data_IF_967081462963
#
_entry.id   IF_967081462963
#
_cell.length_a   1.000
_cell.length_b   1.000
_cell.length_c   1.000
_cell.angle_alpha   90.00
_cell.angle_beta   90.00
_cell.angle_gamma   90.00
#
_symmetry.space_group_name_H-M   'P 1'
#
loop_
_entity.id
_entity.type
_entity.pdbx_description
1 polymer ?
#
# COMPACT_ATOMS: atom_id res chain seq x y z
N UNK A 1 -3.02 -12.11 -22.34
CA UNK A 1 -2.82 -11.78 -21.00
C UNK A 1 -1.45 -12.34 -20.00
N UNK A 2 -0.86 -13.20 -20.39
CA UNK A 2 0.51 -13.78 -19.88
C UNK A 2 1.51 -13.02 -20.66
N UNK A 3 1.68 -12.31 -21.78
CA UNK A 3 2.54 -12.11 -22.75
C UNK A 3 2.67 -10.42 -22.06
N UNK A 4 1.42 -10.12 -21.84
CA UNK A 4 1.38 -8.51 -21.38
C UNK A 4 1.97 -8.15 -20.12
N UNK A 5 1.35 -9.44 -18.81
CA UNK A 5 1.21 -9.21 -17.80
C UNK A 5 2.95 -9.54 -17.15
N UNK A 6 3.75 -10.26 -18.14
CA UNK A 6 5.38 -10.74 -18.76
C UNK A 6 5.63 -9.14 -18.77
N UNK A 7 5.77 -9.02 -19.83
CA UNK A 7 5.81 -7.76 -19.96
C UNK A 7 6.06 -5.93 -18.97
N UNK A 8 4.94 -6.16 -18.37
CA UNK A 8 4.22 -5.56 -17.33
C UNK A 8 5.73 -5.55 -15.86
N UNK A 9 5.73 -6.85 -15.74
CA UNK A 9 6.73 -7.24 -14.51
C UNK A 9 7.68 -6.59 -15.09
N UNK A 10 8.79 -6.96 -16.00
CA UNK A 10 9.72 -6.56 -16.47
C UNK A 10 9.95 -5.12 -16.52
N UNK A 11 8.78 -4.41 -17.29
CA UNK A 11 9.09 -2.92 -16.92
C UNK A 11 8.67 -2.47 -15.97
N UNK A 12 8.29 -2.95 -14.87
CA UNK A 12 8.72 -2.88 -13.07
C UNK A 12 9.84 -2.87 -12.87
N UNK A 13 10.78 -4.04 -13.14
CA UNK A 13 12.23 -4.26 -12.63
C UNK A 13 13.03 -3.07 -12.83
N UNK A 14 12.91 -2.81 -14.55
CA UNK A 14 13.21 -1.97 -15.00
C UNK A 14 13.26 -0.40 -14.87
N UNK A 15 12.18 -0.31 -13.98
CA UNK A 15 11.45 0.92 -13.55
C UNK A 15 12.80 1.63 -12.76
N UNK A 16 13.37 2.81 -12.26
CA UNK A 16 14.45 3.44 -11.76
C UNK A 16 13.19 3.96 -10.53
N UNK A 17 11.79 4.32 -11.05
CA UNK A 17 10.84 4.35 -9.86
C UNK A 17 10.74 3.04 -8.38
N UNK A 18 10.61 2.03 -9.34
CA UNK A 18 10.30 0.89 -8.34
C UNK A 18 11.56 0.77 -7.24
N UNK A 19 12.79 1.09 -7.58
CA UNK A 19 14.11 1.01 -6.90
C UNK A 19 14.61 2.46 -6.11
N UNK A 20 13.96 3.42 -6.42
CA UNK A 20 14.12 4.58 -5.53
C UNK A 20 12.54 4.65 -4.96
N UNK A 21 11.65 3.84 -5.02
CA UNK A 21 10.25 3.67 -3.69
C UNK A 21 10.92 2.66 -2.35
N UNK A 22 11.80 1.53 -3.27
CA UNK A 22 12.66 0.55 -2.54
C UNK A 22 13.56 1.46 -1.60
N UNK A 23 14.33 2.38 -2.62
CA UNK A 23 15.38 3.15 -1.12
C UNK A 23 14.29 3.51 -0.19
N UNK A 24 13.53 4.56 -0.57
CA UNK A 24 12.86 5.40 0.19
C UNK A 24 12.12 4.59 1.61
N UNK A 25 11.83 2.95 1.21
CA UNK A 25 11.02 2.60 2.23
C UNK A 25 12.18 2.00 3.48
N UNK A 26 13.33 1.49 2.89
CA UNK A 26 14.28 1.36 3.59
C UNK A 26 15.06 2.36 4.35
N UNK A 27 14.67 3.94 3.86
CA UNK A 27 15.23 5.32 4.66
C UNK A 27 14.53 5.60 5.34
N UNK A 28 13.04 4.98 5.64
CA UNK A 28 11.60 5.33 6.21
C UNK A 28 11.84 4.84 7.60
N UNK A 29 12.77 3.35 7.08
CA UNK A 29 12.47 2.23 7.83
C UNK A 29 13.69 2.74 9.22
N UNK A 30 14.76 2.99 8.29
CA UNK A 30 16.26 3.70 9.35
C UNK A 30 15.69 4.70 9.77
N UNK A 31 15.28 6.15 9.68
CA UNK A 31 14.48 7.33 10.13
C UNK A 31 14.25 6.45 11.42
N UNK A 32 12.61 5.74 11.46
CA UNK A 32 11.74 5.43 12.71
C UNK A 32 12.73 4.81 13.43
N UNK A 33 13.32 3.81 12.88
CA UNK A 33 14.59 2.97 14.24
C UNK A 33 15.28 3.99 14.76
N UNK A 34 15.76 5.11 14.51
CA UNK A 34 16.89 5.51 15.14
C UNK A 34 15.92 6.70 16.10
N UNK A 35 14.20 7.20 15.26
CA UNK A 35 13.73 7.92 16.46
C UNK A 35 13.32 7.35 17.80
N UNK A 36 13.21 6.37 17.40
CA UNK A 36 12.95 5.19 18.19
C UNK A 36 13.76 4.89 19.45
N UNK A 37 15.07 5.23 18.78
CA UNK A 37 15.75 4.88 19.54
C UNK A 37 16.59 6.31 20.47
N UNK A 38 16.21 6.97 20.12
CA UNK A 38 16.34 8.37 20.77
C UNK A 38 15.39 8.51 21.92
N UNK A 39 14.08 7.54 22.43
CA UNK A 39 13.22 7.63 23.31
C UNK A 39 13.93 7.27 24.51
N UNK A 40 13.62 8.11 25.56
CA UNK A 40 14.18 7.30 27.21
C UNK A 40 13.96 5.89 27.40
N UNK A 41 12.83 5.33 27.15
CA UNK A 41 12.02 4.41 27.49
C UNK A 41 12.81 3.12 27.07
N UNK A 42 12.88 3.12 25.33
CA UNK A 42 13.59 2.68 24.39
C UNK A 42 15.19 2.15 24.93
N UNK A 43 15.92 3.48 25.14
CA UNK A 43 17.26 3.38 25.79
C UNK A 43 17.58 2.39 26.96
N UNK A 44 16.67 2.72 27.80
CA UNK A 44 16.52 1.87 29.22
C UNK A 44 15.85 0.44 28.89
N UNK A 45 15.33 0.24 28.01
CA UNK A 45 14.32 -1.79 28.17
C UNK A 45 14.62 -2.22 26.80
N UNK A 46 15.33 -1.72 25.63
CA UNK A 46 15.05 -2.02 24.33
C UNK A 46 13.40 -1.87 24.01
N UNK A 47 13.76 -2.60 22.84
CA UNK A 47 12.05 -2.33 22.23
C UNK A 47 11.71 -3.54 21.53
N UNK A 48 10.73 -4.10 21.83
CA UNK A 48 10.06 -5.48 21.18
C UNK A 48 9.75 -5.70 19.89
N UNK A 49 10.09 -6.23 18.98
CA UNK A 49 10.49 -6.55 17.60
C UNK A 49 8.96 -6.37 16.96
N UNK A 50 7.93 -6.77 17.80
CA UNK A 50 6.18 -6.38 17.34
C UNK A 50 6.14 -5.04 17.33
N UNK A 51 6.18 -4.58 18.92
CA UNK A 51 5.94 -3.26 18.77
C UNK A 51 6.96 -2.56 17.78
N UNK A 52 8.16 -2.97 17.40
CA UNK A 52 8.78 -2.20 16.31
C UNK A 52 7.75 -2.32 15.17
N UNK A 53 7.80 -3.33 14.69
CA UNK A 53 6.44 -3.84 13.38
C UNK A 53 5.41 -2.66 13.37
N UNK A 54 4.95 -2.85 14.56
CA UNK A 54 4.25 -2.16 14.27
C UNK A 54 3.66 -0.28 14.33
N UNK A 55 5.14 0.13 14.87
CA UNK A 55 4.58 1.21 14.76
C UNK A 55 5.54 1.83 13.49
N UNK A 56 6.42 1.20 12.45
CA UNK A 56 6.49 0.73 11.09
C UNK A 56 5.71 1.04 10.29
N UNK A 57 4.88 0.63 10.17
CA UNK A 57 3.88 0.18 9.40
C UNK A 57 2.63 1.40 10.27
N UNK A 58 2.49 1.99 11.08
CA UNK A 58 1.73 3.15 11.47
C UNK A 58 1.94 4.22 10.49
N UNK A 59 3.07 4.23 10.54
CA UNK A 59 3.70 5.47 10.03
C UNK A 59 3.75 5.34 8.62
N UNK A 60 2.87 6.11 7.86
CA UNK A 60 3.53 6.18 6.52
C UNK A 60 4.28 5.62 5.37
N UNK A 61 5.49 4.80 6.03
CA UNK A 61 6.84 4.42 5.79
C UNK A 61 6.74 3.43 4.58
N UNK A 62 5.88 2.88 4.37
CA UNK A 62 5.42 2.05 3.35
C UNK A 62 4.50 2.22 2.39
N UNK A 63 3.36 3.00 2.55
CA UNK A 63 1.85 3.55 1.96
C UNK A 63 2.29 4.64 1.41
N UNK A 64 3.42 5.78 1.23
CA UNK A 64 3.79 6.60 0.58
C UNK A 64 5.08 6.16 -0.39
N UNK A 65 5.89 5.30 -0.67
CA UNK A 65 6.36 4.75 -1.52
C UNK A 65 5.51 3.91 -2.71
N UNK A 66 4.78 3.21 -2.19
CA UNK A 66 3.15 2.30 -2.71
C UNK A 66 2.36 3.42 -3.82
N UNK A 67 2.10 4.76 -2.78
CA UNK A 67 1.58 5.76 -3.65
C UNK A 67 2.45 6.45 -4.61
N UNK A 68 3.67 6.41 -4.58
CA UNK A 68 4.49 7.61 -5.32
C UNK A 68 4.44 6.61 -6.63
N UNK A 69 5.01 5.13 -6.25
CA UNK A 69 5.19 4.20 -7.45
C UNK A 69 4.11 3.65 -8.31
N UNK A 70 2.94 3.43 -7.90
CA UNK A 70 1.63 3.22 -8.70
C UNK A 70 1.34 4.93 -9.22
N UNK A 71 0.62 5.29 -8.77
CA UNK A 71 0.64 6.08 -9.41
C UNK A 71 0.97 7.09 -10.91
N UNK A 72 2.59 6.94 -10.31
CA UNK A 72 3.22 7.12 -11.54
C UNK A 72 3.48 6.08 -12.68
N UNK A 73 3.83 4.73 -11.87
CA UNK A 73 4.06 3.65 -12.78
C UNK A 73 2.25 3.49 -13.84
N UNK A 74 1.29 3.94 -13.40
CA UNK A 74 0.00 3.61 -13.62
C UNK A 74 -0.43 4.94 -14.56
N UNK A 75 0.18 5.77 -14.37
CA UNK A 75 -0.66 7.07 -15.42
C UNK A 75 0.82 7.52 -16.63
N UNK A 76 1.89 6.64 -16.07
CA UNK A 76 3.00 7.35 -17.41
C UNK A 76 2.93 6.81 -18.92
N UNK A 77 1.81 5.97 -18.67
CA UNK A 77 0.73 4.88 -19.95
C UNK A 77 0.22 5.71 -20.66
N UNK A 78 -0.45 6.75 -19.92
CA UNK A 78 -1.39 8.10 -20.69
C UNK A 78 -0.51 8.92 -20.72
N UNK A 79 0.30 9.64 -20.02
CA UNK A 79 1.37 10.62 -20.71
C UNK A 79 1.96 10.16 -21.87
N UNK A 80 2.56 9.47 -22.12
CA UNK A 80 3.21 8.17 -22.97
C UNK A 80 2.46 8.10 -24.43
N UNK A 81 1.15 7.65 -24.07
CA UNK A 81 0.28 7.24 -25.46
C UNK A 81 0.40 6.03 -25.59
N UNK A 82 1.28 5.18 -24.45
CA UNK A 82 1.49 4.18 -24.84
C UNK A 82 0.53 3.20 -24.56
N UNK A 83 -0.85 3.43 -24.29
CA UNK A 83 -2.48 3.02 -23.93
C UNK A 83 -3.05 2.43 -25.45
N UNK A 84 -2.70 3.86 -26.67
CA UNK A 84 -3.00 3.53 -27.62
C UNK A 84 -2.44 2.43 -28.12
N UNK A 85 -1.08 2.35 -27.91
CA UNK A 85 -0.62 1.45 -28.71
C UNK A 85 -0.55 0.38 -28.72
N UNK A 86 -1.30 -0.46 -27.47
CA UNK A 86 -1.47 -1.71 -26.57
C UNK A 86 -2.82 -1.82 -26.84
N UNK A 87 -3.94 -0.66 -27.45
CA UNK A 87 -5.15 -0.99 -27.58
C UNK A 87 -5.28 -1.21 -29.55
N UNK A 88 -4.50 -0.88 -30.01
CA UNK A 88 -4.53 -0.78 -31.48
C UNK A 88 -3.69 -2.12 -32.00
N UNK A 89 -2.60 -2.90 -30.92
CA UNK A 89 -2.30 -4.48 -30.97
C UNK A 89 -3.38 -5.32 -30.49
N UNK A 90 -4.52 -5.00 -30.43
CA UNK A 90 -5.35 -6.08 -30.05
C UNK A 90 -5.71 -6.39 -28.58
N UNK A 91 -4.72 -5.81 -27.57
CA UNK A 91 -4.80 -5.95 -26.07
C UNK A 91 -5.97 -5.17 -25.97
N UNK A 92 -7.26 -5.67 -25.46
CA UNK A 92 -8.69 -5.43 -24.91
C UNK A 92 -8.22 -4.48 -23.89
N UNK A 93 -9.07 -3.28 -23.27
CA UNK A 93 -8.62 -2.49 -22.31
C UNK A 93 -8.99 -2.71 -20.84
N UNK A 94 -9.73 -4.18 -20.48
CA UNK A 94 -9.41 -4.58 -19.40
C UNK A 94 -8.27 -5.42 -19.14
N UNK A 95 -7.44 -6.28 -20.01
CA UNK A 95 -6.65 -6.56 -19.95
C UNK A 95 -5.62 -5.77 -19.73
N UNK A 96 -5.37 -4.60 -20.39
CA UNK A 96 -4.66 -3.96 -19.90
C UNK A 96 -4.39 -3.07 -18.53
N UNK A 97 -5.92 -2.82 -18.13
CA UNK A 97 -6.35 -2.44 -16.61
C UNK A 97 -5.61 -3.26 -15.60
N UNK A 98 -6.31 -4.59 -15.59
CA UNK A 98 -6.05 -5.81 -14.74
C UNK A 98 -4.71 -5.66 -14.49
N UNK A 99 -3.60 -5.57 -16.20
CA UNK A 99 -1.88 -5.99 -15.85
C UNK A 99 -1.52 -5.10 -14.52
N UNK A 100 -2.03 -4.03 -14.78
CA UNK A 100 -1.38 -2.49 -14.34
C UNK A 100 -2.14 -3.30 -13.06
N UNK A 101 -3.09 -3.26 -12.47
CA UNK A 101 -3.55 -3.80 -11.26
C UNK A 101 -2.66 -4.58 -10.92
N UNK A 102 -2.44 -5.66 -11.02
CA UNK A 102 -1.82 -6.88 -10.79
C UNK A 102 -0.38 -6.38 -10.58
N UNK A 103 0.49 -5.86 -11.20
CA UNK A 103 1.66 -5.55 -11.31
C UNK A 103 2.00 -4.64 -9.93
N UNK A 104 1.03 -3.32 -9.86
CA UNK A 104 1.12 -2.55 -8.88
C UNK A 104 0.65 -3.14 -7.51
N UNK A 105 -0.01 -3.92 -7.11
CA UNK A 105 -0.54 -4.69 -6.36
C UNK A 105 0.56 -5.78 -5.79
N UNK A 106 1.46 -6.31 -6.90
CA UNK A 106 2.46 -7.22 -6.73
C UNK A 106 3.72 -6.25 -5.69
N UNK A 107 4.20 -5.12 -6.88
CA UNK A 107 5.28 -4.10 -6.22
C UNK A 107 4.94 -3.58 -4.78
N UNK A 108 3.32 -3.11 -4.68
CA UNK A 108 3.03 -3.14 -3.08
C UNK A 108 3.38 -4.14 -1.96
N UNK A 109 3.16 -5.62 -2.56
CA UNK A 109 3.61 -6.49 -1.52
C UNK A 109 5.52 -6.89 -1.99
N UNK A 110 5.89 -6.04 -2.54
CA UNK A 110 7.51 -6.44 -2.44
C UNK A 110 8.06 -5.23 -1.32
N UNK A 111 7.11 -3.74 -1.61
CA UNK A 111 7.57 -2.70 -0.62
C UNK A 111 6.91 -3.53 0.67
N UNK A 112 6.23 -3.92 1.04
CA UNK A 112 5.89 -4.57 2.21
C UNK A 112 7.09 -5.66 2.77
N UNK A 113 7.34 -6.43 1.88
CA UNK A 113 8.62 -7.33 2.70
C UNK A 113 10.07 -7.00 2.54
N UNK A 114 10.15 -6.06 1.62
CA UNK A 114 11.13 -4.88 1.82
C UNK A 114 11.54 -3.79 3.44
N UNK A 115 10.17 -3.98 3.20
CA UNK A 115 10.35 -3.07 5.09
C UNK A 115 9.94 -3.92 6.33
N UNK A 116 9.98 -5.37 5.77
CA UNK A 116 9.56 -6.63 7.18
C UNK A 116 11.00 -6.88 7.17
N UNK A 117 11.81 -7.00 5.81
CA UNK A 117 12.93 -7.71 5.93
C UNK A 117 14.16 -6.61 6.31
N UNK A 118 14.18 -5.34 6.13
CA UNK A 118 15.22 -4.37 6.62
C UNK A 118 14.30 -3.96 7.71
N UNK A 119 13.61 -3.87 7.90
CA UNK A 119 12.83 -3.79 9.80
C UNK A 119 13.89 -4.91 10.31
N UNK A 120 13.27 -5.41 9.89
CA UNK A 120 14.42 -6.96 10.93
C UNK A 120 15.68 -6.62 11.29
N UNK A 121 16.48 -6.56 10.34
CA UNK A 121 18.12 -6.55 10.00
C UNK A 121 18.02 -5.05 10.88
N UNK A 122 17.55 -4.19 10.81
CA UNK A 122 17.68 -3.18 11.42
C UNK A 122 17.92 -2.75 13.30
N UNK A 123 16.47 -3.52 13.29
CA UNK A 123 16.06 -3.68 15.04
C UNK A 123 17.29 -4.61 15.16
N UNK A 124 17.51 -5.34 14.68
CA UNK A 124 18.75 -6.41 15.39
C UNK A 124 20.26 -5.50 15.43
N UNK A 125 19.89 -4.88 14.63
CA UNK A 125 22.05 -3.77 14.44
C UNK A 125 21.15 -2.84 15.83
N UNK A 126 20.58 -2.29 16.09
CA UNK A 126 19.98 -1.27 17.42
C UNK A 126 19.93 -1.75 18.42
N UNK A 127 18.93 -2.66 18.32
CA UNK A 127 18.34 -3.21 20.49
C UNK A 127 18.81 -4.84 19.88
N UNK A 128 19.70 -5.89 19.33
CA UNK A 128 19.87 -6.75 19.54
C UNK A 128 18.65 -7.53 19.78
N UNK A 129 17.61 -7.65 19.26
CA UNK A 129 16.18 -8.42 19.29
C UNK A 129 16.10 -9.91 18.88
N UNK A 130 17.55 -10.29 18.37
CA UNK A 130 16.72 -11.76 17.74
C UNK A 130 16.06 -12.42 19.18
N UNK A 131 16.50 -12.17 20.32
CA UNK A 131 15.90 -13.48 21.32
C UNK A 131 14.82 -13.05 21.03
N UNK A 132 14.38 -11.78 21.31
CA UNK A 132 12.75 -11.30 21.27
C UNK A 132 11.54 -12.14 19.98
N UNK A 133 12.35 -12.63 18.96
CA UNK A 133 11.58 -13.37 18.19
C UNK A 133 11.03 -14.40 18.29
N UNK A 134 12.06 -15.28 19.39
CA UNK A 134 11.66 -16.63 19.96
C UNK A 134 10.62 -16.60 21.02
N UNK A 135 10.38 -15.02 21.22
CA UNK A 135 9.25 -14.95 22.15
C UNK A 135 7.73 -14.58 21.84
N UNK A 136 8.10 -14.36 20.47
CA UNK A 136 6.55 -14.02 19.78
C UNK A 136 6.01 -14.94 19.39
N UNK A 137 5.02 -15.39 19.28
CA UNK A 137 4.31 -16.54 18.71
C UNK A 137 4.42 -15.80 16.62
N UNK A 138 4.73 -16.59 16.72
CA UNK A 138 5.08 -16.92 15.26
C UNK A 138 3.86 -16.72 14.01
N UNK A 139 2.90 -17.45 14.73
CA UNK A 139 2.39 -17.47 13.92
C UNK A 139 1.25 -15.93 13.92
N UNK A 140 1.21 -15.06 15.16
CA UNK A 140 0.52 -13.92 15.16
C UNK A 140 1.51 -12.67 14.41
N UNK A 141 2.55 -12.98 13.78
CA UNK A 141 3.33 -12.30 13.12
C UNK A 141 3.52 -12.82 12.30
N UNK A 142 2.96 -13.88 11.57
CA UNK A 142 2.61 -14.35 10.09
C UNK A 142 1.53 -13.63 9.72
N UNK A 143 0.67 -13.98 10.80
CA UNK A 143 -0.71 -13.20 10.19
C UNK A 143 -0.75 -11.50 10.27
N UNK A 144 0.14 -11.14 11.15
CA UNK A 144 0.57 -9.30 10.91
C UNK A 144 1.13 -9.07 9.63
N UNK A 145 2.17 -10.07 8.93
CA UNK A 145 2.44 -9.40 7.63
C UNK A 145 1.36 -9.78 6.51
N UNK A 146 0.71 -10.86 6.50
CA UNK A 146 -0.38 -11.03 5.60
C UNK A 146 -1.48 -9.95 5.61
N UNK A 147 -1.90 -9.61 6.80
CA UNK A 147 -2.47 -8.56 6.98
C UNK A 147 -2.01 -7.26 6.18
N UNK A 148 -1.09 -6.96 6.52
CA UNK A 148 -0.04 -5.77 5.74
C UNK A 148 -0.07 -5.85 4.35
N UNK A 149 0.21 -6.77 3.88
CA UNK A 149 0.19 -7.52 2.49
C UNK A 149 -1.15 -7.07 2.02
N UNK A 150 -2.21 -7.90 2.18
CA UNK A 150 -3.64 -7.79 2.04
C UNK A 150 -4.16 -5.78 1.90
N UNK A 151 -3.96 -5.08 2.97
CA UNK A 151 -4.41 -3.71 2.77
C UNK A 151 -3.20 -2.99 1.94
N UNK A 152 -2.06 -3.49 1.95
CA UNK A 152 -1.26 -2.82 1.15
C UNK A 152 -1.38 -3.01 -0.41
N UNK A 153 -2.15 -4.00 -0.85
CA UNK A 153 -2.43 -4.45 -1.76
C UNK A 153 -3.83 -3.93 -2.65
N UNK A 154 -4.94 -3.91 -1.69
CA UNK A 154 -5.68 -3.17 -1.57
C UNK A 154 -5.70 -2.12 -1.44
N UNK A 155 -4.76 -0.96 -1.21
CA UNK A 155 -4.43 0.37 -1.49
C UNK A 155 -3.64 0.74 -2.86
N UNK A 156 -3.15 -0.52 -3.45
CA UNK A 156 -2.65 -0.37 -4.64
C UNK A 156 -3.56 -0.25 -5.70
N UNK A 157 -4.83 -1.01 -5.52
CA UNK A 157 -5.84 -1.09 -6.24
C UNK A 157 -6.71 -0.18 -6.26
N UNK A 158 -6.80 0.88 -5.11
CA UNK A 158 -7.43 1.86 -4.60
C UNK A 158 -6.70 3.40 -6.17
N UNK A 159 -5.28 3.51 -5.19
CA UNK A 159 -4.39 4.48 -6.38
C UNK A 159 -4.36 3.95 -7.98
N UNK A 160 -4.46 3.00 -8.67
CA UNK A 160 -4.68 2.22 -9.87
C UNK A 160 -6.16 3.03 -10.38
N UNK A 161 -6.72 2.46 -9.77
CA UNK A 161 -8.15 3.06 -9.72
C UNK A 161 -8.52 4.69 -9.87
N UNK A 162 -8.09 5.25 -8.94
CA UNK A 162 -8.15 6.55 -9.39
C UNK A 162 -7.28 7.33 -10.53
N UNK A 163 -6.36 6.61 -10.98
CA UNK A 163 -4.92 7.10 -12.05
C UNK A 163 -6.12 7.05 -13.00
N UNK A 164 -6.91 5.67 -13.07
CA UNK A 164 -7.48 5.86 -14.58
C UNK A 164 -9.15 6.62 -14.46
N UNK A 165 -9.31 7.10 -13.47
CA UNK A 165 -9.92 7.60 -13.62
C UNK A 165 -10.27 9.00 -14.09
N UNK A 166 -8.87 9.63 -13.39
CA UNK A 166 -8.00 10.95 -14.00
C UNK A 166 -7.52 10.84 -15.35
N UNK A 167 -6.69 9.96 -15.28
CA UNK A 167 -5.85 9.89 -16.49
C UNK A 167 -4.75 10.82 -16.78
N UNK A 168 -4.61 11.58 -15.80
CA UNK A 168 -3.54 12.80 -15.95
C UNK A 168 -2.37 12.64 -14.49
N UNK A 169 -1.32 11.96 -14.50
CA UNK A 169 -0.55 11.97 -13.74
C UNK A 169 -0.49 12.98 -12.69
N UNK A 170 -0.40 14.04 -13.00
CA UNK A 170 -0.61 15.05 -11.80
C UNK A 170 -1.49 15.31 -11.32
N UNK A 171 -2.84 14.97 -11.69
CA UNK A 171 -4.13 15.27 -10.93
C UNK A 171 -4.29 13.92 -9.94
N UNK A 172 -3.94 12.84 -10.57
CA UNK A 172 -3.89 11.76 -9.99
C UNK A 172 -2.91 11.78 -8.98
N UNK A 173 -1.65 12.27 -9.03
CA UNK A 173 -0.81 12.16 -7.83
C UNK A 173 -1.00 13.49 -6.47
N UNK A 174 -1.99 14.30 -6.81
CA UNK A 174 -2.48 15.55 -5.79
C UNK A 174 -3.49 15.07 -5.43
N UNK A 175 -4.72 14.28 -6.24
CA UNK A 175 -5.82 13.39 -5.00
C UNK A 175 -5.40 12.38 -4.57
N UNK A 176 -4.36 11.43 -4.41
CA UNK A 176 -3.96 10.87 -3.99
C UNK A 176 -3.37 10.95 -2.79
N UNK A 177 -2.66 12.30 -3.06
CA UNK A 177 -1.61 12.64 -1.73
C UNK A 177 -2.37 13.49 -0.95
N UNK A 178 -3.61 13.97 -1.45
CA UNK A 178 -4.58 15.08 -0.82
C UNK A 178 -5.69 13.75 0.23
N UNK A 179 -6.40 12.63 -0.26
CA UNK A 179 -6.55 11.99 -0.05
C UNK A 179 -5.69 10.33 1.15
N UNK A 180 -4.32 10.55 0.51
CA UNK A 180 -3.40 9.91 1.91
C UNK A 180 -3.33 10.46 3.23
N UNK A 181 -3.51 12.36 3.09
CA UNK A 181 -3.11 13.08 4.54
C UNK A 181 -4.32 13.21 4.83
N UNK A 182 -5.64 14.04 4.33
CA UNK A 182 -6.49 14.52 4.83
C UNK A 182 -7.67 13.41 4.77
N UNK A 183 -7.93 12.61 3.56
CA UNK A 183 -9.08 12.06 3.42
C UNK A 183 -9.41 10.98 4.91
N UNK A 184 -8.60 10.57 5.84
CA UNK A 184 -9.08 9.99 7.31
C UNK A 184 -9.69 11.30 8.07
N UNK A 185 -9.04 12.28 8.43
CA UNK A 185 -9.44 13.35 8.90
C UNK A 185 -11.12 14.02 8.26
N UNK A 186 -11.24 13.74 6.99
CA UNK A 186 -12.58 14.83 6.37
C UNK A 186 -13.62 13.37 6.45
N UNK A 187 -13.20 12.19 6.56
CA UNK A 187 -14.40 11.17 6.63
C UNK A 187 -15.08 10.93 8.22
N UNK A 188 -13.46 11.09 9.02
CA UNK A 188 -14.31 10.98 10.36
C UNK A 188 -14.80 12.26 11.19
N UNK A 189 -14.51 13.48 10.10
CA UNK A 189 -15.30 14.46 10.75
C UNK A 189 -16.78 15.03 10.28
N UNK A 190 -17.05 14.50 9.00
CA UNK A 190 -18.26 13.59 8.16
C UNK A 190 -19.58 13.37 8.96
N UNK A 191 -18.26 11.79 9.65
CA UNK A 191 -19.16 10.79 10.01
C UNK A 191 -19.70 11.29 11.76
N UNK A 192 -18.34 12.23 12.31
CA UNK A 192 -18.98 12.90 13.79
C UNK A 192 -19.92 14.07 13.92
N UNK A 193 -20.36 14.52 12.64
CA UNK A 193 -21.30 15.55 12.39
C UNK A 193 -22.46 14.92 12.13
N UNK A 194 -22.65 13.60 11.66
CA UNK A 194 -23.43 13.24 10.92
C UNK A 194 -24.24 11.92 11.72
N UNK A 195 -23.14 11.24 12.19
CA UNK A 195 -23.97 9.80 12.89
C UNK A 195 -23.61 9.63 14.34
N UNK A 196 -22.78 10.75 14.66
CA UNK A 196 -22.00 10.47 16.05
C UNK A 196 -21.46 9.00 16.47
N UNK A 197 -21.05 8.32 14.69
CA UNK A 197 -20.13 7.01 15.00
C UNK A 197 -19.48 6.68 14.10
N UNK A 198 -18.44 6.09 14.03
CA UNK A 198 -16.70 6.13 13.46
C UNK A 198 -16.83 4.97 12.63
N UNK A 199 -17.90 4.31 11.99
CA UNK A 199 -17.74 2.81 11.50
C UNK A 199 -16.92 3.12 9.99
N UNK A 200 -17.26 4.45 9.10
CA UNK A 200 -16.98 4.29 7.94
C UNK A 200 -15.25 4.63 7.84
N UNK A 201 -14.71 5.76 8.68
CA UNK A 201 -13.54 6.51 8.79
C UNK A 201 -12.57 4.70 9.32
N UNK A 202 -13.10 4.08 9.92
CA UNK A 202 -13.11 2.40 10.41
C UNK A 202 -12.17 1.30 9.24
N UNK A 203 -12.81 1.80 8.00
CA UNK A 203 -12.60 1.24 6.42
C UNK A 203 -11.51 1.95 5.38
N UNK A 204 -10.80 2.92 5.85
CA UNK A 204 -10.49 4.03 5.72
C UNK A 204 -9.02 3.38 5.47
N UNK A 205 -8.19 2.91 4.13
CA UNK A 205 -7.28 2.10 4.43
C UNK A 205 -5.68 2.43 4.84
N UNK A 206 -6.15 3.59 5.10
CA UNK A 206 -4.78 4.04 5.47
C UNK A 206 -4.44 3.99 7.18
N UNK A 207 -6.49 4.38 7.77
CA UNK A 207 -6.29 4.31 9.06
C UNK A 207 -6.16 2.66 9.70
N UNK A 208 -6.59 1.75 8.92
CA UNK A 208 -6.40 0.66 9.05
C UNK A 208 -5.03 0.24 9.57
N UNK A 209 -3.84 0.99 8.56
CA UNK A 209 -2.39 0.57 8.58
C UNK A 209 -2.30 0.43 10.19
N UNK A 210 -2.41 1.38 10.76
CA UNK A 210 -2.58 2.19 12.05
C UNK A 210 -3.28 1.04 13.17
N UNK A 211 -4.70 0.47 12.67
CA UNK A 211 -5.42 -0.30 13.44
C UNK A 211 -5.17 -2.10 13.84
N UNK A 212 -4.50 -2.48 13.03
CA UNK A 212 -4.45 -3.88 13.15
C UNK A 212 -2.96 -4.45 13.85
N UNK A 213 -2.80 -3.55 14.44
CA UNK A 213 -1.60 -3.47 15.76
C UNK A 213 -2.68 -3.45 17.24
N UNK A 214 -3.67 -3.11 17.38
CA UNK A 214 -4.71 -3.35 18.72
C UNK A 214 -5.46 -3.94 18.43
N UNK A 215 -6.00 -4.58 17.80
CA UNK A 215 -7.31 -5.83 17.69
C UNK A 215 -6.17 -7.12 17.41
N UNK A 216 -7.25 -8.38 18.16
CA UNK A 216 -6.90 -9.35 18.25
C UNK A 216 -7.02 -10.00 16.79
N UNK A 217 -6.85 -11.20 16.52
CA UNK A 217 -6.56 -12.09 15.31
C UNK A 217 -8.37 -12.10 14.71
N UNK A 218 -8.81 -12.27 15.43
CA UNK A 218 -10.44 -12.82 15.15
C UNK A 218 -11.73 -11.41 14.92
N UNK A 219 -10.65 -10.13 15.82
CA UNK A 219 -11.12 -9.02 15.58
C UNK A 219 -10.78 -8.37 14.03
N UNK A 220 -9.89 -8.55 14.40
CA UNK A 220 -8.95 -7.73 12.77
C UNK A 220 -9.09 -8.37 11.29
N UNK A 221 -9.11 -9.56 11.24
CA UNK A 221 -9.32 -10.72 10.21
C UNK A 221 -10.45 -10.32 9.35
N UNK A 222 -11.87 -10.11 9.44
CA UNK A 222 -12.97 -10.04 8.84
C UNK A 222 -13.29 -8.23 8.69
N UNK A 223 -12.31 -7.83 9.15
CA UNK A 223 -11.98 -5.80 8.88
C UNK A 223 -11.30 -6.10 7.93
N UNK A 224 -10.05 -6.56 7.65
CA UNK A 224 -8.91 -6.76 6.59
C UNK A 224 -10.10 -7.27 5.26
N UNK A 225 -10.48 -8.52 5.73
CA UNK A 225 -11.39 -9.46 4.32
C UNK A 225 -12.53 -8.00 4.08
N UNK A 226 -13.03 -7.19 4.44
CA UNK A 226 -14.06 -6.65 4.34
C UNK A 226 -13.45 -4.83 3.55
N UNK A 227 -12.02 -4.65 3.68
CA UNK A 227 -11.35 -3.82 3.35
C UNK A 227 -11.12 -4.44 2.04
N UNK A 228 -10.25 -5.36 1.92
CA UNK A 228 -9.93 -6.14 0.31
C UNK A 228 -10.73 -6.29 -0.35
N UNK A 229 -12.23 -6.74 -0.12
CA UNK A 229 -13.79 -6.84 -1.08
C UNK A 229 -13.57 -5.47 -1.31
N UNK A 230 -13.99 -4.44 -0.77
CA UNK A 230 -14.41 -3.03 -0.95
C UNK A 230 -12.91 -2.25 -1.83
N UNK A 231 -12.22 -2.41 -1.45
CA UNK A 231 -10.77 -1.73 -2.50
C UNK A 231 -10.49 -2.76 -3.50
N UNK A 232 -10.27 -3.91 -3.16
CA UNK A 232 -9.58 -4.82 -3.71
C UNK A 232 -10.58 -5.14 -5.65
N UNK A 233 -12.05 -6.05 -4.86
CA UNK A 233 -12.60 -5.98 -5.59
C UNK A 233 -13.36 -5.10 -6.20
N UNK A 234 -14.38 -4.52 -5.66
CA UNK A 234 -15.36 -3.72 -6.05
C UNK A 234 -14.76 -2.80 -7.01
N UNK A 235 -13.96 -1.82 -6.28
CA UNK A 235 -13.20 -0.76 -6.97
C UNK A 235 -12.60 -1.40 -8.64
N UNK A 236 -12.10 -2.42 -8.09
CA UNK A 236 -11.83 -3.64 -9.68
C UNK A 236 -12.82 -3.16 -10.80
N UNK A 237 -13.90 -4.14 -10.14
CA UNK A 237 -15.00 -4.39 -10.66
C UNK A 237 -15.51 -2.64 -11.69
N UNK A 238 -15.76 -1.88 -10.33
CA UNK A 238 -16.00 -0.58 -11.52
C UNK A 238 -15.40 -0.07 -11.92
N UNK A 239 -13.63 -0.12 -11.99
CA UNK A 239 -12.84 -0.13 -13.25
C UNK A 239 -12.52 -0.38 -14.28
N UNK A 240 -13.33 -1.44 -14.36
CA UNK A 240 -13.73 -2.25 -15.44
C UNK A 240 -14.49 -1.99 -16.50
N UNK A 241 -15.97 -1.52 -15.77
CA UNK A 241 -16.89 -1.06 -15.90
C UNK A 241 -17.03 0.42 -16.81
N UNK A 242 -15.95 0.98 -16.07
CA UNK A 242 -15.79 2.58 -16.46
C UNK A 242 -15.10 2.07 -17.78
N UNK A 243 -14.12 1.29 -17.60
CA UNK A 243 -13.14 1.19 -19.02
C UNK A 243 -13.39 0.07 -20.07
N UNK A 244 -15.12 0.19 -19.76
CA UNK A 244 -15.85 -0.77 -21.24
C UNK A 244 -16.82 0.64 -21.76
N UNK A 245 -17.46 1.45 -20.31
CA UNK A 245 -17.95 2.45 -21.36
C UNK A 245 -17.38 3.84 -21.95
N UNK A 246 -15.81 3.96 -21.48
CA UNK A 246 -15.11 5.61 -22.01
C UNK A 246 -14.78 4.49 -23.08
N UNK A 247 -14.67 5.74 -24.36
CA UNK A 247 -14.12 6.26 -25.33
C UNK A 247 -12.62 7.04 -24.67
N UNK A 248 -11.04 6.09 -25.03
CA UNK A 248 -10.14 6.41 -25.46
C UNK A 248 -9.41 7.27 -26.10
N UNK A 249 -10.10 8.36 -26.05
CA UNK A 249 -9.40 9.48 -27.30
C UNK A 249 -7.35 9.86 -26.71
#
# INVERSE_FOLDING_TARGET
MTNLLRSQIYKLFHNMIFWAGAALTICSVLFYAVFESMKAETVANGMPLFQYYSILFQNYSTGLPVLIFCVVFASDDFMSGAVHYYISKGISRIQYYLSKMITCAFAATLYVVIAGISGTIISQILWHNLGGLLQINTLQLLFFFFSQIILHTSYACFLVFTCFLFRSSVTSSVVNMFLLIFGFFIVHRIEDVIWHSYVISMYWPVAMFQRVQVMTVAEWFPVVAAIFVIYGVLLTCIGIIIMKKRDIK
#
